data_IF_620770766473
#
_entry.id   IF_620770766473
#
_cell.length_a   1.000
_cell.length_b   1.000
_cell.length_c   1.000
_cell.angle_alpha   90.00
_cell.angle_beta   90.00
_cell.angle_gamma   90.00
#
_symmetry.space_group_name_H-M   'P 1'
#
loop_
_entity.id
_entity.type
_entity.pdbx_description
1 polymer ?
#
# COMPACT_ATOMS: atom_id res chain seq x y z
N UNK A 1 -23.91 -109.63 9.43
CA UNK A 1 -22.05 -110.32 9.44
C UNK A 1 -21.67 -109.12 9.71
N UNK A 2 -20.79 -108.81 10.71
CA UNK A 2 -19.68 -108.08 10.86
C UNK A 2 -19.24 -107.53 9.42
N UNK A 3 -18.59 -106.25 10.11
CA UNK A 3 -17.25 -106.32 10.31
C UNK A 3 -16.97 -104.77 10.72
N UNK A 4 -16.34 -104.34 12.11
CA UNK A 4 -15.91 -102.74 12.49
C UNK A 4 -14.23 -102.70 11.85
N UNK A 5 -13.99 -101.49 11.34
CA UNK A 5 -12.72 -100.87 12.28
C UNK A 5 -13.38 -99.16 12.15
N UNK A 6 -12.82 -98.99 14.19
CA UNK A 6 -11.91 -98.32 14.43
C UNK A 6 -11.65 -97.23 14.40
N UNK A 7 -11.50 -96.22 16.31
CA UNK A 7 -11.43 -95.27 16.35
C UNK A 7 -10.64 -94.44 15.76
N UNK A 8 -9.84 -93.18 15.71
CA UNK A 8 -9.06 -92.73 15.48
C UNK A 8 -9.32 -91.05 16.10
N UNK A 9 -8.96 -90.84 17.13
CA UNK A 9 -9.83 -89.82 17.99
C UNK A 9 -8.18 -88.59 17.98
N UNK A 10 -8.00 -87.74 16.52
CA UNK A 10 -7.20 -86.97 16.44
C UNK A 10 -8.36 -85.72 17.53
N UNK A 11 -7.23 -85.68 18.39
CA UNK A 11 -7.25 -84.12 18.79
C UNK A 11 -6.47 -83.12 18.25
N UNK A 12 -7.66 -82.09 17.35
CA UNK A 12 -7.44 -80.81 16.82
C UNK A 12 -7.40 -79.73 17.93
N UNK A 13 -6.02 -79.40 18.73
CA UNK A 13 -6.19 -78.44 19.24
C UNK A 13 -6.14 -77.38 18.05
N UNK A 14 -7.07 -76.58 18.30
CA UNK A 14 -7.49 -75.08 17.59
C UNK A 14 -6.52 -74.20 18.47
N UNK A 15 -5.61 -74.05 17.61
CA UNK A 15 -4.59 -72.78 18.08
C UNK A 15 -5.25 -71.92 17.21
N UNK A 16 -5.94 -70.94 17.83
CA UNK A 16 -6.43 -69.59 17.14
C UNK A 16 -5.36 -68.72 17.24
N UNK A 17 -4.70 -68.79 16.21
CA UNK A 17 -3.74 -67.38 16.04
C UNK A 17 -4.18 -66.02 16.08
N UNK A 18 -4.40 -65.79 17.51
CA UNK A 18 -4.61 -64.47 17.55
C UNK A 18 -3.62 -63.54 17.25
N UNK A 19 -3.73 -63.46 15.33
CA UNK A 19 -3.06 -61.68 15.45
C UNK A 19 -3.81 -60.63 15.41
N UNK A 20 -3.09 -60.10 16.35
CA UNK A 20 -3.65 -58.72 17.02
C UNK A 20 -4.28 -58.07 15.75
N UNK A 21 -5.32 -57.67 15.73
CA UNK A 21 -6.09 -57.21 14.81
C UNK A 21 -5.31 -55.66 14.90
N UNK A 22 -3.96 -55.28 14.65
CA UNK A 22 -3.87 -53.87 13.93
C UNK A 22 -4.83 -53.17 13.64
N UNK A 23 -4.97 -52.47 15.31
CA UNK A 23 -6.03 -51.23 15.13
C UNK A 23 -5.34 -50.29 14.78
N UNK A 24 -5.70 -49.76 13.80
CA UNK A 24 -5.43 -48.46 13.02
C UNK A 24 -5.59 -47.71 13.93
N UNK A 25 -4.51 -46.82 14.73
CA UNK A 25 -4.80 -45.69 15.04
C UNK A 25 -4.68 -44.43 14.63
N UNK A 26 -6.00 -44.09 14.21
CA UNK A 26 -6.11 -42.37 13.54
C UNK A 26 -4.88 -41.63 14.43
N UNK A 27 -3.52 -40.72 13.68
CA UNK A 27 -2.60 -39.86 13.92
C UNK A 27 -3.55 -38.56 13.52
N UNK A 28 -3.52 -38.12 14.58
CA UNK A 28 -3.93 -36.54 14.02
C UNK A 28 -3.53 -35.67 15.61
N UNK A 29 -4.00 -34.14 15.42
CA UNK A 29 -3.80 -33.79 16.82
C UNK A 29 -5.04 -34.18 17.67
N UNK A 30 -4.41 -33.87 19.18
CA UNK A 30 -5.35 -34.73 19.86
C UNK A 30 -5.93 -33.95 21.01
N UNK A 31 -5.00 -32.23 20.85
CA UNK A 31 -5.86 -31.19 22.13
C UNK A 31 -6.58 -29.90 21.04
N UNK A 32 -7.95 -30.17 21.92
CA UNK A 32 -8.73 -29.52 21.78
C UNK A 32 -9.09 -28.37 21.29
N UNK A 33 -8.07 -27.23 21.88
CA UNK A 33 -7.60 -26.06 21.69
C UNK A 33 -6.66 -25.87 20.47
N UNK A 34 -5.94 -26.77 19.29
CA UNK A 34 -5.65 -26.37 18.44
C UNK A 34 -6.63 -26.64 17.34
N UNK A 35 -6.70 -25.62 16.24
CA UNK A 35 -7.10 -25.66 15.11
C UNK A 35 -7.44 -26.73 14.04
N UNK A 36 -6.51 -27.60 14.52
CA UNK A 36 -6.37 -29.05 13.44
C UNK A 36 -6.84 -29.77 14.38
N UNK A 37 -7.61 -30.08 15.57
CA UNK A 37 -8.43 -31.08 16.45
C UNK A 37 -9.11 -32.01 16.06
N UNK A 38 -8.56 -33.25 16.11
CA UNK A 38 -8.72 -34.45 14.89
C UNK A 38 -9.96 -35.46 16.53
N UNK A 39 -10.95 -35.16 16.58
CA UNK A 39 -11.78 -35.72 17.53
C UNK A 39 -11.22 -37.21 17.61
N UNK A 40 -11.09 -38.25 16.49
CA UNK A 40 -10.48 -39.36 15.91
C UNK A 40 -9.63 -40.02 16.32
N UNK A 41 -7.91 -38.79 16.72
CA UNK A 41 -7.20 -39.46 16.57
C UNK A 41 -6.78 -39.58 17.71
N UNK A 42 -6.30 -41.18 17.90
CA UNK A 42 -6.34 -41.74 19.05
C UNK A 42 -4.68 -41.14 19.81
N UNK A 43 -3.65 -40.86 19.17
CA UNK A 43 -2.90 -40.51 19.73
C UNK A 43 -2.29 -39.45 18.74
N UNK A 44 -1.31 -38.59 19.18
CA UNK A 44 -0.93 -37.28 18.66
C UNK A 44 0.17 -38.04 18.05
N UNK A 45 -0.04 -36.99 16.41
CA UNK A 45 1.39 -36.72 15.34
C UNK A 45 2.18 -35.95 15.37
N UNK A 46 1.47 -34.31 16.82
CA UNK A 46 2.55 -33.49 16.63
C UNK A 46 2.31 -32.53 15.54
N UNK A 47 1.15 -32.61 15.03
CA UNK A 47 0.65 -31.97 14.15
C UNK A 47 -0.09 -30.81 14.70
N UNK A 48 -0.48 -30.45 15.89
CA UNK A 48 -1.32 -29.24 16.40
C UNK A 48 -0.91 -28.11 16.17
N UNK A 49 -1.70 -27.60 15.59
CA UNK A 49 -1.87 -25.82 14.64
C UNK A 49 -2.57 -25.04 15.74
N UNK A 50 -1.71 -23.86 16.59
CA UNK A 50 -2.66 -23.23 17.40
C UNK A 50 -2.77 -21.85 16.57
N UNK A 51 -3.98 -21.55 17.51
CA UNK A 51 -3.96 -19.56 16.96
C UNK A 51 -2.49 -19.12 16.86
N UNK A 52 -2.41 -18.14 16.25
CA UNK A 52 -1.20 -17.07 16.54
C UNK A 52 -2.08 -15.85 16.89
N UNK A 53 -0.89 -15.15 18.37
CA UNK A 53 -1.49 -14.16 18.74
C UNK A 53 -1.26 -13.05 17.64
N UNK A 54 -2.12 -11.53 17.41
CA UNK A 54 -1.77 -10.42 16.84
C UNK A 54 -0.28 -10.01 17.03
N UNK A 55 0.62 -9.70 16.25
CA UNK A 55 2.06 -9.32 16.38
C UNK A 55 1.92 -7.78 16.33
N UNK A 56 2.96 -7.34 17.32
CA UNK A 56 3.07 -5.97 17.84
C UNK A 56 3.63 -4.96 16.75
N UNK A 57 4.12 -5.80 15.96
CA UNK A 57 4.52 -5.12 14.83
C UNK A 57 4.26 -6.23 13.19
N UNK A 58 4.43 -5.91 11.98
CA UNK A 58 4.10 -6.75 10.78
C UNK A 58 5.82 -7.40 10.52
N UNK A 59 5.68 -8.64 11.78
CA UNK A 59 6.81 -9.57 11.54
C UNK A 59 6.16 -10.96 11.72
N UNK A 60 6.29 -11.50 10.46
CA UNK A 60 5.39 -12.80 11.22
C UNK A 60 6.59 -14.10 10.72
N UNK A 61 6.49 -15.41 11.24
CA UNK A 61 7.56 -16.56 11.11
C UNK A 61 7.15 -17.52 10.60
N UNK A 62 7.58 -18.84 10.24
CA UNK A 62 7.49 -20.03 9.92
C UNK A 62 8.77 -20.36 10.62
N UNK A 63 8.78 -21.37 11.75
CA UNK A 63 10.18 -21.57 12.52
C UNK A 63 11.02 -20.03 12.87
N UNK A 64 12.56 -20.37 12.43
CA UNK A 64 13.31 -19.14 12.27
C UNK A 64 13.00 -18.83 11.31
N UNK A 65 12.48 -18.81 10.24
CA UNK A 65 12.58 -17.84 9.07
C UNK A 65 11.14 -17.08 8.98
N UNK A 66 11.57 -15.88 8.61
CA UNK A 66 10.38 -15.06 8.14
C UNK A 66 9.33 -15.44 6.89
N UNK A 67 7.96 -15.39 7.41
CA UNK A 67 7.25 -15.88 6.34
C UNK A 67 6.23 -14.50 5.87
N UNK A 68 7.22 -13.56 5.43
CA UNK A 68 7.09 -11.89 5.46
C UNK A 68 7.43 -12.00 3.80
N UNK A 69 7.06 -11.32 2.56
CA UNK A 69 7.71 -11.13 1.51
C UNK A 69 7.01 -10.20 0.54
N UNK A 70 7.52 -8.97 0.39
CA UNK A 70 7.27 -7.74 -0.60
C UNK A 70 8.15 -7.23 -0.97
N UNK A 71 9.02 -7.30 -1.62
CA UNK A 71 10.82 -6.74 -1.21
C UNK A 71 10.38 -6.16 -2.72
N UNK A 72 9.73 -6.69 -3.90
CA UNK A 72 9.26 -6.20 -5.05
C UNK A 72 8.80 -5.00 -5.33
N UNK A 73 7.34 -4.57 -3.98
CA UNK A 73 7.01 -3.45 -3.91
C UNK A 73 7.51 -2.67 -3.57
N UNK A 74 8.90 -2.50 -2.48
CA UNK A 74 9.46 -1.84 -1.92
C UNK A 74 10.06 -1.50 -3.21
N UNK A 75 10.68 -2.01 -4.02
CA UNK A 75 11.87 -1.42 -5.35
C UNK A 75 10.39 -0.62 -5.92
N UNK A 76 9.65 -1.56 -6.27
CA UNK A 76 8.29 -0.11 -6.67
C UNK A 76 8.58 1.29 -6.70
N UNK A 77 8.09 1.45 -5.46
CA UNK A 77 8.03 2.53 -4.33
C UNK A 77 9.22 2.84 -4.55
N UNK A 78 10.60 2.54 -4.27
CA UNK A 78 11.67 3.44 -4.93
C UNK A 78 11.97 3.77 -5.97
N UNK A 79 11.57 3.21 -6.97
CA UNK A 79 11.42 3.63 -8.51
C UNK A 79 10.58 5.10 -8.78
N UNK A 80 9.15 4.79 -8.19
CA UNK A 80 8.47 5.92 -7.81
C UNK A 80 8.87 7.94 -7.33
N UNK A 81 9.58 7.20 -6.51
CA UNK A 81 10.53 8.02 -5.30
C UNK A 81 12.02 8.33 -6.42
N UNK A 82 12.29 7.33 -7.20
CA UNK A 82 13.28 8.33 -7.90
C UNK A 82 13.45 9.12 -9.38
N UNK A 83 11.63 8.75 -9.99
CA UNK A 83 11.53 9.50 -11.11
C UNK A 83 11.21 11.14 -10.51
N UNK A 84 10.80 10.89 -9.31
CA UNK A 84 9.91 12.68 -8.17
C UNK A 84 10.82 12.79 -8.28
N UNK A 85 11.69 12.03 -7.58
CA UNK A 85 13.10 13.83 -7.08
C UNK A 85 13.97 13.48 -7.94
N UNK A 86 14.20 12.82 -9.43
CA UNK A 86 15.20 13.13 -10.86
C UNK A 86 14.25 14.49 -11.35
N UNK A 87 12.74 14.62 -11.30
CA UNK A 87 11.75 15.92 -11.47
C UNK A 87 11.88 16.69 -10.45
N UNK A 88 11.93 16.95 -9.67
CA UNK A 88 12.15 17.57 -8.05
C UNK A 88 13.42 18.40 -8.49
N UNK A 89 14.63 17.57 -8.71
CA UNK A 89 15.66 18.35 -8.96
C UNK A 89 16.08 19.19 -10.11
N UNK A 90 15.03 19.10 -11.27
CA UNK A 90 15.62 20.41 -12.19
C UNK A 90 14.66 21.52 -11.94
N UNK A 91 14.09 21.55 -10.43
CA UNK A 91 13.67 22.56 -9.76
C UNK A 91 15.31 23.86 -8.98
N UNK A 92 16.30 22.94 -9.10
CA UNK A 92 17.08 22.96 -8.17
C UNK A 92 17.90 24.25 -8.68
N UNK A 93 18.72 25.34 -7.82
CA UNK A 93 19.80 26.28 -8.65
C UNK A 93 21.09 25.15 -8.94
N UNK A 94 21.65 25.71 -10.47
CA UNK A 94 22.37 25.02 -11.41
C UNK A 94 22.22 23.40 -11.72
N UNK A 95 21.07 23.05 -11.87
CA UNK A 95 20.25 22.08 -12.78
C UNK A 95 20.72 21.37 -13.56
N UNK A 96 21.00 21.01 -14.06
CA UNK A 96 21.16 20.16 -15.44
C UNK A 96 19.99 19.89 -16.54
N UNK A 97 19.47 19.93 -17.76
CA UNK A 97 18.79 19.47 -18.19
C UNK A 97 18.48 17.90 -18.31
N UNK A 98 16.92 17.01 -18.31
CA UNK A 98 17.20 16.15 -18.52
C UNK A 98 16.45 15.43 -19.95
N UNK A 99 17.08 14.60 -20.37
CA UNK A 99 16.58 14.11 -21.67
C UNK A 99 15.54 12.88 -21.57
N UNK A 100 14.39 12.59 -22.11
CA UNK A 100 13.41 11.95 -21.81
C UNK A 100 13.68 10.52 -21.54
N UNK A 101 14.90 10.21 -22.29
CA UNK A 101 15.34 8.93 -21.85
C UNK A 101 15.47 8.71 -20.64
N UNK A 102 16.10 9.00 -19.88
CA UNK A 102 16.69 9.07 -18.69
C UNK A 102 15.45 8.80 -17.40
N UNK A 103 14.23 9.26 -17.70
CA UNK A 103 12.78 9.27 -17.03
C UNK A 103 12.45 7.51 -17.70
N UNK A 104 12.21 7.64 -18.93
CA UNK A 104 11.47 6.71 -19.49
C UNK A 104 12.02 5.40 -19.49
N UNK A 105 13.75 5.06 -18.98
CA UNK A 105 14.54 4.12 -18.84
C UNK A 105 13.80 4.06 -17.19
N UNK A 106 13.59 4.37 -16.19
CA UNK A 106 13.53 4.53 -14.98
C UNK A 106 11.81 3.77 -14.86
N UNK A 107 11.16 4.02 -16.17
CA UNK A 107 9.42 3.48 -15.81
C UNK A 107 9.50 2.38 -16.58
N UNK A 108 10.41 2.22 -17.49
CA UNK A 108 10.25 1.02 -18.68
C UNK A 108 11.17 -0.39 -18.47
N UNK A 109 12.29 0.10 -18.03
CA UNK A 109 13.60 -0.98 -17.87
C UNK A 109 13.15 -2.02 -16.98
N UNK A 110 13.06 -3.03 -16.77
CA UNK A 110 13.02 -4.46 -15.91
C UNK A 110 14.40 -4.88 -15.92
N UNK A 111 15.71 -3.75 -16.13
CA UNK A 111 16.76 -4.43 -15.71
C UNK A 111 17.61 -2.93 -15.01
N UNK A 112 16.43 -2.04 -14.79
CA UNK A 112 16.87 -0.17 -14.37
C UNK A 112 17.77 -0.99 -13.19
N UNK A 113 19.14 -0.61 -12.79
CA UNK A 113 19.98 -0.34 -11.54
C UNK A 113 20.49 0.39 -10.86
N UNK A 114 19.72 1.82 -10.91
CA UNK A 114 20.12 2.71 -10.49
C UNK A 114 20.81 2.89 -9.50
N UNK A 115 21.51 3.96 -8.70
CA UNK A 115 21.55 4.09 -7.33
C UNK A 115 20.24 4.46 -6.82
N UNK A 116 19.65 4.22 -5.55
CA UNK A 116 18.68 4.81 -4.47
C UNK A 116 18.73 5.76 -4.19
N UNK A 117 17.89 6.43 -4.61
CA UNK A 117 17.59 8.45 -4.12
C UNK A 117 17.20 8.91 -2.75
N UNK A 118 16.28 7.70 -2.33
CA UNK A 118 15.60 7.97 -1.69
C UNK A 118 16.57 8.50 0.13
N UNK A 119 16.16 9.52 0.75
CA UNK A 119 16.92 9.99 2.01
C UNK A 119 16.91 8.95 2.93
N UNK A 120 17.82 8.54 3.39
CA UNK A 120 18.34 8.17 4.84
C UNK A 120 18.51 8.83 6.22
N UNK A 121 18.97 10.37 5.84
CA UNK A 121 19.04 11.29 6.55
C UNK A 121 20.82 11.09 6.73
N UNK A 122 21.12 11.17 8.37
CA UNK A 122 22.83 10.34 8.75
C UNK A 122 22.83 9.14 8.76
N UNK A 123 22.16 8.54 8.36
CA UNK A 123 22.27 6.58 8.29
C UNK A 123 22.93 6.39 7.01
N UNK A 124 23.74 5.14 7.27
CA UNK A 124 23.87 4.12 5.92
C UNK A 124 22.58 3.31 5.36
N UNK A 125 22.23 3.28 4.14
CA UNK A 125 21.47 2.84 3.78
C UNK A 125 21.69 1.48 3.42
N UNK A 126 20.63 0.25 3.80
CA UNK A 126 20.76 -0.87 3.88
C UNK A 126 21.56 -1.45 2.36
N UNK A 127 20.78 -0.97 1.58
CA UNK A 127 20.82 -0.78 0.01
C UNK A 127 21.14 -0.21 -1.08
N UNK A 128 22.55 0.19 -1.68
CA UNK A 128 22.37 1.35 -2.50
C UNK A 128 21.75 1.23 -3.90
N UNK A 129 21.61 0.23 -4.32
CA UNK A 129 20.91 -0.30 -5.38
C UNK A 129 19.89 -1.36 -5.45
N UNK A 130 18.59 -0.89 -6.26
CA UNK A 130 17.53 -1.80 -6.46
C UNK A 130 17.69 -3.21 -6.29
N UNK A 131 18.46 -3.90 -7.45
CA UNK A 131 19.08 -4.82 -7.63
C UNK A 131 19.32 -6.14 -5.84
N UNK A 132 20.00 -5.16 -4.92
CA UNK A 132 20.19 -5.62 -3.79
C UNK A 132 18.74 -5.92 -2.77
N UNK A 133 17.48 -5.34 -3.43
CA UNK A 133 16.64 -5.37 -2.79
C UNK A 133 15.85 -6.68 -3.34
N UNK A 134 15.74 -6.41 -4.72
CA UNK A 134 14.41 -7.15 -5.68
C UNK A 134 14.61 -7.01 -7.13
N UNK A 135 14.81 -7.55 -7.61
CA UNK A 135 15.13 -7.72 -9.44
C UNK A 135 14.17 -7.96 -10.14
N UNK A 136 14.21 -7.45 -11.05
CA UNK A 136 13.09 -7.59 -12.76
C UNK A 136 11.94 -6.63 -12.46
N UNK A 137 11.75 -5.62 -11.46
CA UNK A 137 10.71 -4.41 -11.49
C UNK A 137 10.87 -3.39 -12.53
N UNK A 138 9.60 -2.98 -13.11
CA UNK A 138 9.44 -2.14 -14.35
C UNK A 138 7.93 -1.75 -13.25
N UNK A 139 8.22 -0.23 -13.64
CA UNK A 139 6.53 0.55 -13.35
C UNK A 139 5.62 0.61 -14.10
N UNK A 140 6.45 0.29 -15.47
CA UNK A 140 4.93 0.51 -16.32
C UNK A 140 4.57 -1.08 -16.50
N UNK A 141 5.05 -2.13 -15.72
CA UNK A 141 4.03 -3.51 -16.53
C UNK A 141 3.24 -3.69 -15.29
N UNK A 142 3.21 -2.77 -14.05
CA UNK A 142 2.72 -2.12 -13.15
C UNK A 142 1.11 -1.25 -13.18
N UNK A 143 1.45 -0.41 -13.97
CA UNK A 143 0.65 0.26 -14.39
C UNK A 143 -0.78 0.07 -14.80
N UNK A 144 -1.59 0.08 -13.63
CA UNK A 144 -3.19 -0.49 -14.11
C UNK A 144 -3.95 0.88 -14.97
N UNK A 145 -3.65 0.66 -16.59
CA UNK A 145 -4.04 0.93 -17.21
C UNK A 145 -5.56 1.86 -17.32
N UNK A 146 -6.38 1.56 -16.43
CA UNK A 146 -7.77 1.90 -17.17
C UNK A 146 -8.12 3.35 -17.28
N UNK A 147 -7.50 4.19 -16.67
CA UNK A 147 -7.76 5.64 -16.78
C UNK A 147 -6.24 6.50 -17.87
N UNK A 148 -6.10 5.37 -18.99
CA UNK A 148 -4.97 5.81 -19.59
C UNK A 148 -3.46 6.22 -18.79
N UNK A 149 -3.63 6.04 -17.68
CA UNK A 149 -2.19 6.80 -16.49
C UNK A 149 -0.95 6.16 -17.54
N UNK A 150 -0.69 5.03 -18.12
CA UNK A 150 0.88 4.99 -19.28
C UNK A 150 1.01 6.33 -20.11
N UNK A 151 -0.32 6.44 -20.61
CA UNK A 151 0.16 7.68 -21.68
C UNK A 151 0.21 9.26 -20.97
N UNK A 152 -0.02 9.48 -20.00
CA UNK A 152 -0.16 10.54 -19.75
C UNK A 152 0.80 10.77 -18.56
N UNK A 153 1.69 10.15 -18.31
CA UNK A 153 2.86 9.51 -17.19
C UNK A 153 3.86 10.10 -18.74
N UNK A 154 3.99 9.08 -19.69
CA UNK A 154 4.77 9.57 -21.12
C UNK A 154 4.34 10.76 -21.32
N UNK A 155 3.49 11.56 -21.72
CA UNK A 155 3.12 12.91 -22.09
C UNK A 155 3.97 13.91 -20.98
N UNK A 156 3.63 13.38 -19.96
CA UNK A 156 4.68 14.44 -18.84
C UNK A 156 5.80 14.56 -19.06
N UNK A 157 6.38 13.27 -18.63
CA UNK A 157 8.12 13.12 -18.94
C UNK A 157 8.41 14.06 -19.99
N UNK A 158 7.70 13.91 -21.49
CA UNK A 158 7.89 14.34 -21.98
C UNK A 158 8.10 16.04 -21.93
N UNK A 159 7.01 16.64 -21.82
CA UNK A 159 6.92 18.39 -21.48
C UNK A 159 7.95 18.25 -20.53
N UNK A 160 8.53 17.90 -19.13
CA UNK A 160 9.35 18.11 -18.88
C UNK A 160 10.64 18.00 -18.86
N UNK A 161 11.04 17.14 -19.94
CA UNK A 161 12.01 16.68 -20.63
C UNK A 161 11.97 18.25 -21.69
N UNK A 162 11.11 18.90 -22.52
CA UNK A 162 11.09 19.89 -23.42
C UNK A 162 11.26 20.73 -22.41
N UNK A 163 10.85 21.32 -21.82
CA UNK A 163 10.98 22.17 -20.55
C UNK A 163 12.40 22.17 -19.77
N UNK A 164 12.81 21.21 -19.28
CA UNK A 164 14.27 21.51 -18.96
C UNK A 164 15.19 21.64 -20.14
N UNK A 165 15.31 21.90 -20.89
CA UNK A 165 16.09 22.63 -21.96
C UNK A 165 16.01 23.93 -21.96
N UNK A 166 14.92 24.59 -21.44
CA UNK A 166 15.01 25.89 -21.56
C UNK A 166 15.35 26.51 -20.00
N UNK A 167 16.33 27.59 -20.70
CA UNK A 167 16.72 27.94 -18.96
C UNK A 167 16.16 28.92 -18.44
N UNK A 168 15.10 29.58 -19.09
CA UNK A 168 13.89 30.21 -18.16
C UNK A 168 13.22 29.85 -17.10
N UNK A 169 12.95 28.32 -17.42
CA UNK A 169 12.61 26.96 -16.62
C UNK A 169 12.76 26.01 -15.63
N UNK A 170 14.49 25.81 -16.36
CA UNK A 170 14.98 25.20 -15.57
C UNK A 170 16.06 25.73 -14.36
N UNK A 171 16.43 25.16 -13.47
CA UNK A 171 16.74 25.65 -11.80
C UNK A 171 15.18 26.79 -11.09
N UNK A 172 14.06 26.55 -11.63
CA UNK A 172 12.81 26.52 -11.44
C UNK A 172 11.88 25.87 -11.12
N UNK A 173 10.81 26.17 -10.26
CA UNK A 173 9.50 25.25 -10.69
C UNK A 173 8.94 25.63 -11.50
N UNK A 174 9.04 25.83 -12.41
CA UNK A 174 8.37 26.32 -13.98
C UNK A 174 8.84 25.30 -14.64
N UNK A 175 9.80 24.78 -14.24
CA UNK A 175 10.37 23.42 -15.60
C UNK A 175 9.42 21.96 -15.42
N UNK A 176 8.47 22.11 -13.99
CA UNK A 176 7.33 20.95 -14.11
C UNK A 176 6.38 21.59 -13.97
N UNK A 177 5.88 22.99 -14.16
CA UNK A 177 4.32 23.86 -14.33
C UNK A 177 4.16 24.62 -15.13
N UNK A 178 2.94 24.22 -16.18
CA UNK A 178 2.24 24.29 -17.19
C UNK A 178 1.91 26.02 -17.49
N UNK A 179 2.00 26.53 -18.63
CA UNK A 179 1.34 27.84 -18.44
C UNK A 179 0.02 27.93 -17.79
N UNK A 180 -0.46 26.98 -18.29
CA UNK A 180 -1.95 27.08 -17.26
C UNK A 180 -1.96 26.44 -15.78
N UNK A 181 -0.77 26.59 -14.99
CA UNK A 181 -0.78 26.34 -13.63
C UNK A 181 -0.71 24.54 -13.27
N UNK A 182 -1.02 23.72 -13.91
CA UNK A 182 -0.65 22.62 -13.76
C UNK A 182 0.96 22.07 -13.15
N UNK A 183 0.92 21.48 -12.40
CA UNK A 183 2.32 21.13 -11.93
C UNK A 183 2.08 19.88 -11.94
N UNK A 184 3.09 19.44 -13.03
CA UNK A 184 3.22 17.75 -13.66
C UNK A 184 3.96 16.64 -12.69
N UNK A 185 4.77 17.57 -11.75
CA UNK A 185 5.86 16.42 -10.71
C UNK A 185 4.78 16.05 -9.67
N UNK A 186 3.87 16.57 -9.59
CA UNK A 186 2.71 16.70 -8.21
C UNK A 186 1.83 15.62 -9.25
N UNK A 187 1.30 15.30 -10.16
CA UNK A 187 0.39 14.62 -11.12
C UNK A 187 0.95 13.44 -11.19
N UNK A 188 2.64 13.49 -12.01
CA UNK A 188 3.51 12.41 -11.62
C UNK A 188 3.64 11.01 -11.27
N UNK A 189 3.83 12.06 -9.49
CA UNK A 189 3.88 11.81 -8.32
C UNK A 189 2.53 10.78 -7.52
N UNK A 190 1.67 11.43 -7.44
CA UNK A 190 -0.14 10.77 -7.23
C UNK A 190 -0.30 9.45 -8.71
N UNK A 191 -0.22 10.12 -9.57
CA UNK A 191 -0.61 9.02 -10.74
C UNK A 191 0.24 7.49 -10.47
N UNK A 192 1.59 8.02 -10.70
CA UNK A 192 1.92 6.62 -9.97
C UNK A 192 2.07 5.99 -9.06
N UNK A 193 1.41 6.57 -8.03
CA UNK A 193 1.21 6.00 -6.46
C UNK A 193 -0.45 5.34 -6.48
N UNK A 194 -1.04 6.04 -7.56
CA UNK A 194 -2.33 5.37 -7.92
C UNK A 194 -2.05 3.99 -8.68
N UNK A 195 -1.82 4.22 -9.88
CA UNK A 195 -2.06 3.39 -10.91
C UNK A 195 -1.05 2.02 -10.52
N UNK A 196 -0.14 2.30 -9.95
CA UNK A 196 1.04 1.53 -9.48
C UNK A 196 0.25 0.89 -8.54
N UNK A 197 0.45 1.63 -7.10
CA UNK A 197 0.59 1.28 -5.49
C UNK A 197 -1.22 1.02 -4.93
N UNK A 198 -1.62 1.86 -5.29
CA UNK A 198 -2.96 1.65 -4.89
C UNK A 198 -3.94 0.87 -5.59
N UNK A 199 -3.54 0.92 -6.95
CA UNK A 199 -4.57 -0.10 -7.61
C UNK A 199 -4.38 -1.65 -7.47
N UNK A 200 -2.81 -1.83 -7.53
CA UNK A 200 -2.66 -3.59 -7.11
C UNK A 200 -2.33 -3.87 -6.08
N UNK A 201 -2.24 -3.13 -4.93
CA UNK A 201 -3.11 -3.55 -3.83
C UNK A 201 -4.55 -3.59 -2.83
N UNK A 202 -5.28 -2.56 -3.60
CA UNK A 202 -6.76 -2.95 -3.78
C UNK A 202 -7.12 -3.90 -4.29
N UNK A 203 -6.68 -4.02 -5.53
CA UNK A 203 -6.74 -5.32 -6.62
C UNK A 203 -6.48 -7.05 -5.60
N UNK A 204 -4.98 -6.99 -4.84
CA UNK A 204 -5.06 -8.17 -4.25
C UNK A 204 -6.01 -8.23 -3.04
N UNK A 205 -6.28 -6.90 -2.30
CA UNK A 205 -6.93 -7.18 -0.93
C UNK A 205 -8.22 -7.64 -1.34
N UNK A 206 -9.22 -7.16 -2.41
CA UNK A 206 -10.06 -7.45 -2.93
C UNK A 206 -10.34 -8.53 -3.47
N UNK A 207 -9.44 -9.22 -4.03
CA UNK A 207 -9.39 -10.61 -4.55
C UNK A 207 -8.82 -11.82 -3.42
N UNK A 208 -8.55 -11.26 -1.91
CA UNK A 208 -7.27 -12.20 -1.15
C UNK A 208 -7.76 -14.08 -1.60
N UNK A 209 -9.02 -14.03 -0.99
CA UNK A 209 -10.39 -14.85 -0.94
C UNK A 209 -9.63 -16.33 -1.93
N UNK A 210 -9.44 -15.82 -3.66
CA UNK A 210 -9.05 -16.53 -4.32
C UNK A 210 -7.76 -17.43 -4.43
N UNK A 211 -6.85 -16.39 -3.47
CA UNK A 211 -5.54 -17.56 -3.63
C UNK A 211 -5.49 -18.86 -2.47
N UNK A 212 -5.14 -19.86 -2.51
CA UNK A 212 -4.77 -21.00 -2.06
C UNK A 212 -4.42 -20.52 -0.14
N UNK A 213 -4.47 -21.04 0.55
CA UNK A 213 -4.25 -21.10 1.96
C UNK A 213 -3.91 -22.45 2.78
N UNK A 214 -3.92 -23.41 2.01
CA UNK A 214 -3.74 -24.72 2.55
C UNK A 214 -1.99 -25.46 2.09
N UNK A 215 -1.44 -24.87 1.49
CA UNK A 215 -0.19 -25.29 1.02
C UNK A 215 0.73 -24.61 0.96
N UNK A 216 2.18 -24.21 1.29
CA UNK A 216 3.48 -23.29 0.56
C UNK A 216 3.44 -23.21 -0.51
N UNK A 217 3.86 -22.44 -0.70
CA UNK A 217 4.13 -22.00 -2.88
C UNK A 217 4.85 -22.14 -2.63
N UNK A 218 5.53 -23.13 -3.31
CA UNK A 218 6.71 -24.09 -3.86
C UNK A 218 7.75 -24.37 -2.47
N UNK A 219 8.82 -23.56 -3.07
CA UNK A 219 10.04 -23.82 -1.87
C UNK A 219 10.00 -22.39 -0.27
N UNK A 220 9.08 -21.87 -1.00
CA UNK A 220 8.70 -20.50 -0.20
C UNK A 220 8.13 -20.68 1.14
N UNK A 221 8.10 -19.93 2.46
CA UNK A 221 7.95 -20.27 3.77
C UNK A 221 6.56 -19.96 3.87
N UNK A 222 5.84 -19.01 3.19
CA UNK A 222 4.19 -18.80 2.85
C UNK A 222 3.54 -19.29 2.21
N UNK A 223 2.34 -19.69 2.00
CA UNK A 223 1.18 -19.78 1.44
C UNK A 223 1.11 -18.69 0.06
N UNK A 224 0.09 -19.22 -0.37
CA UNK A 224 -0.62 -18.21 -1.74
C UNK A 224 -0.66 -16.77 -1.79
N UNK A 225 -1.78 -17.26 -0.32
CA UNK A 225 -2.78 -16.30 0.34
C UNK A 225 -1.71 -15.22 1.37
N UNK A 226 -1.13 -15.58 1.87
CA UNK A 226 0.09 -14.82 2.99
C UNK A 226 0.70 -14.44 1.91
N UNK A 227 1.42 -14.56 0.90
CA UNK A 227 2.19 -13.53 0.13
C UNK A 227 1.62 -12.67 -0.57
N UNK A 228 -0.02 -12.97 -1.29
CA UNK A 228 -0.67 -11.72 -1.79
C UNK A 228 -1.04 -10.67 -1.08
N UNK A 229 -1.30 -10.77 0.55
CA UNK A 229 -1.77 -10.14 1.75
C UNK A 229 -0.18 -9.32 1.92
N UNK A 230 0.74 -10.07 1.79
CA UNK A 230 2.07 -9.05 2.30
C UNK A 230 2.38 -8.04 0.60
N UNK A 231 2.25 -8.43 -0.07
CA UNK A 231 2.51 -7.84 -1.45
C UNK A 231 1.32 -6.37 -1.85
N UNK A 232 0.20 -6.85 -0.77
CA UNK A 232 -0.43 -5.59 -0.89
C UNK A 232 -0.62 -4.55 0.36
N UNK A 233 0.08 -5.33 1.41
CA UNK A 233 0.84 -4.27 2.13
C UNK A 233 1.97 -3.54 1.66
N UNK A 234 3.02 -3.78 1.48
CA UNK A 234 4.36 -3.76 0.34
C UNK A 234 3.83 -2.49 -0.79
N UNK A 235 2.61 -2.55 -1.49
CA UNK A 235 2.25 -1.82 -2.25
C UNK A 235 1.21 -0.20 -1.06
N UNK A 236 0.43 -0.86 0.00
CA UNK A 236 0.54 0.24 1.32
C UNK A 236 1.72 1.28 1.53
N UNK A 237 3.14 0.60 1.53
CA UNK A 237 4.15 1.10 1.64
C UNK A 237 4.74 1.35 2.96
N UNK A 238 3.91 0.79 4.17
CA UNK A 238 4.20 0.66 5.34
C UNK A 238 5.71 -0.28 5.88
N UNK A 239 6.73 0.33 6.59
CA UNK A 239 7.43 -0.22 7.34
C UNK A 239 6.78 -1.52 8.47
N UNK A 240 7.72 -2.43 8.61
CA UNK A 240 7.27 -3.54 9.28
C UNK A 240 7.28 -3.33 10.44
N UNK A 241 7.44 -2.41 11.51
CA UNK A 241 7.76 -1.47 12.30
C UNK A 241 7.03 -0.13 12.73
N UNK A 242 5.88 -0.09 11.77
CA UNK A 242 4.85 0.95 11.17
C UNK A 242 4.49 1.60 12.35
N UNK A 243 4.19 1.03 13.75
CA UNK A 243 3.34 1.47 14.86
C UNK A 243 4.34 2.29 16.15
N UNK A 244 5.75 1.31 15.74
CA UNK A 244 6.70 2.63 16.50
C UNK A 244 7.01 3.90 16.03
N UNK A 245 6.38 4.26 15.01
CA UNK A 245 6.55 5.80 15.01
C UNK A 245 5.85 6.27 15.69
N UNK A 246 5.72 7.42 16.19
CA UNK A 246 4.90 8.67 15.85
C UNK A 246 4.67 9.27 15.35
N UNK A 247 3.58 10.22 15.40
CA UNK A 247 2.89 11.33 14.13
C UNK A 247 3.86 12.07 13.86
N UNK A 248 4.37 12.97 14.87
CA UNK A 248 5.12 14.38 14.90
C UNK A 248 6.58 13.84 14.49
N UNK A 249 7.12 12.89 14.45
CA UNK A 249 8.10 12.38 13.63
C UNK A 249 7.97 11.98 12.02
N UNK A 250 6.98 11.87 11.97
CA UNK A 250 6.56 11.33 10.62
C UNK A 250 6.58 12.99 9.84
N UNK A 251 6.00 14.00 10.34
CA UNK A 251 5.35 15.79 9.71
C UNK A 251 7.08 15.66 8.71
N UNK A 252 8.62 14.95 9.40
CA UNK A 252 9.74 15.40 8.78
C UNK A 252 10.55 14.04 8.45
N UNK A 253 10.33 13.09 8.62
CA UNK A 253 10.90 11.62 8.47
C UNK A 253 9.92 10.60 8.26
N UNK A 254 10.58 9.91 6.93
CA UNK A 254 9.83 8.98 6.47
C UNK A 254 10.56 7.12 7.28
N UNK A 255 11.88 7.55 7.99
CA UNK A 255 12.57 5.90 7.96
C UNK A 255 12.67 6.05 9.80
N UNK A 256 12.95 4.75 10.20
CA UNK A 256 13.83 4.51 11.31
C UNK A 256 14.47 3.86 11.69
N UNK A 257 15.33 4.09 12.44
CA UNK A 257 16.28 2.48 12.36
C UNK A 257 16.11 1.92 13.97
N UNK A 258 14.85 1.40 13.81
CA UNK A 258 14.21 0.56 14.67
C UNK A 258 15.26 -0.55 15.16
N UNK A 259 16.03 -1.23 14.81
CA UNK A 259 16.85 -2.17 15.32
C UNK A 259 18.14 -2.08 15.73
N UNK A 260 18.54 -0.38 15.78
CA UNK A 260 19.41 0.14 16.29
C UNK A 260 21.00 0.01 15.54
N UNK A 261 20.80 0.11 14.43
CA UNK A 261 21.88 -0.78 14.03
C UNK A 261 22.66 0.69 12.80
N UNK A 262 22.48 1.55 12.98
CA UNK A 262 23.09 2.81 12.28
C UNK A 262 22.37 2.99 10.23
N UNK A 263 21.63 2.10 10.45
CA UNK A 263 21.78 1.43 9.01
C UNK A 263 20.15 1.25 8.93
N UNK A 264 19.43 2.53 7.42
CA UNK A 264 18.13 2.08 7.07
C UNK A 264 17.55 0.69 6.14
N UNK A 265 17.18 -0.52 6.40
CA UNK A 265 16.39 -1.04 5.77
C UNK A 265 15.00 -0.38 4.98
N UNK A 266 14.85 -0.34 3.51
CA UNK A 266 13.92 0.15 2.80
C UNK A 266 13.00 -0.68 2.74
N UNK A 267 13.02 -2.20 3.20
CA UNK A 267 12.24 -3.38 3.51
C UNK A 267 11.65 -3.04 4.90
N UNK A 268 12.22 -3.11 6.00
CA UNK A 268 11.42 -3.15 7.51
C UNK A 268 11.84 -1.08 8.00
N UNK A 269 12.19 -0.95 7.19
CA UNK A 269 12.05 0.35 8.69
C UNK A 269 12.17 1.87 7.46
N UNK A 270 11.29 1.87 6.52
CA UNK A 270 11.20 2.87 5.70
C UNK A 270 9.91 2.79 5.10
N UNK A 271 9.20 4.04 5.08
CA UNK A 271 7.68 4.29 4.83
C UNK A 271 7.47 5.31 3.71
N UNK A 272 6.47 4.70 2.77
CA UNK A 272 6.17 5.51 1.20
C UNK A 272 4.99 6.32 1.61
N UNK A 273 4.59 7.07 -0.05
CA UNK A 273 3.12 7.92 0.44
C UNK A 273 2.23 7.37 1.27
N UNK A 274 1.69 6.33 1.22
CA UNK A 274 -0.04 5.80 1.34
C UNK A 274 0.39 5.96 3.27
N UNK A 275 1.61 5.29 3.27
CA UNK A 275 1.82 5.51 5.00
C UNK A 275 2.16 6.80 5.57
N UNK A 276 2.42 7.75 4.84
CA UNK A 276 2.85 8.96 4.86
C UNK A 276 1.68 9.86 5.08
N UNK A 277 1.15 9.33 4.40
CA UNK A 277 -0.49 10.31 4.20
C UNK A 277 -1.13 9.81 5.42
N UNK A 278 -1.64 9.08 5.92
CA UNK A 278 -1.77 7.92 7.24
C UNK A 278 -0.97 9.04 8.32
N UNK A 279 0.12 9.21 8.76
CA UNK A 279 0.60 9.96 10.12
C UNK A 279 -0.17 11.25 9.89
N UNK A 280 0.14 12.24 8.60
CA UNK A 280 0.27 13.20 8.81
C UNK A 280 -1.37 13.35 9.03
N UNK A 281 -2.84 12.56 8.45
CA UNK A 281 -3.78 12.99 8.55
C UNK A 281 -4.18 12.59 9.88
N UNK A 282 -3.46 11.91 10.97
CA UNK A 282 -3.77 11.37 12.23
C UNK A 282 -3.41 12.86 13.21
N UNK A 283 -2.84 14.23 12.48
CA UNK A 283 -1.89 14.89 13.11
C UNK A 283 -3.01 16.02 13.90
N UNK A 284 -4.27 15.74 12.98
CA UNK A 284 -5.43 16.79 13.50
C UNK A 284 -5.99 16.62 14.97
N UNK A 285 -4.99 15.43 15.29
CA UNK A 285 -5.60 14.80 16.97
C UNK A 285 -7.02 14.40 17.46
N UNK A 286 -7.99 13.93 16.39
CA UNK A 286 -9.08 13.84 16.43
C UNK A 286 -9.03 12.05 17.18
N UNK A 287 -10.20 12.22 18.30
CA UNK A 287 -10.64 10.90 18.83
C UNK A 287 -10.94 10.02 18.11
N UNK A 288 -11.73 10.44 16.82
CA UNK A 288 -12.71 9.76 16.19
C UNK A 288 -11.97 9.03 14.94
N UNK A 289 -11.13 9.54 14.45
CA UNK A 289 -9.95 9.24 13.35
C UNK A 289 -8.45 8.59 13.50
N UNK A 290 -8.05 7.74 13.13
CA UNK A 290 -6.28 7.58 13.51
C UNK A 290 -6.34 5.94 12.54
N UNK A 291 -6.21 7.11 11.29
CA UNK A 291 -5.81 6.00 10.09
C UNK A 291 -4.62 5.57 10.13
N UNK A 292 -3.32 5.57 10.80
CA UNK A 292 -2.48 4.61 11.08
C UNK A 292 -2.57 4.00 11.77
N UNK A 293 -3.14 3.99 12.75
CA UNK A 293 -3.54 2.47 14.17
C UNK A 293 -4.59 1.78 13.19
N UNK A 294 -5.48 2.21 12.70
CA UNK A 294 -6.70 1.53 11.83
C UNK A 294 -6.39 0.14 11.20
N UNK A 295 -5.55 0.98 9.80
CA UNK A 295 -4.94 0.40 9.12
C UNK A 295 -4.27 -0.46 9.80
N UNK A 296 -2.93 -0.14 10.37
CA UNK A 296 -2.81 -1.15 10.76
C UNK A 296 -2.97 -2.10 11.61
N UNK A 297 -3.58 -2.33 12.41
CA UNK A 297 -4.61 -3.36 13.28
C UNK A 297 -5.28 -4.18 11.95
N UNK A 298 -6.01 -3.63 11.13
CA UNK A 298 -6.50 -4.01 10.27
C UNK A 298 -5.21 -5.09 9.60
N UNK A 299 -4.26 -4.49 9.17
CA UNK A 299 -3.37 -5.29 8.22
C UNK A 299 -3.07 -6.57 8.96
N UNK A 300 -2.10 -6.03 10.04
CA UNK A 300 -1.39 -7.01 10.94
C UNK A 300 -2.87 -8.21 11.62
N UNK A 301 -3.71 -7.70 11.90
CA UNK A 301 -5.08 -8.66 11.98
C UNK A 301 -5.44 -9.74 10.81
N UNK A 302 -5.40 -8.88 10.14
CA UNK A 302 -5.60 -10.21 8.93
C UNK A 302 -4.97 -10.91 8.21
N UNK A 303 -3.11 -10.37 8.47
CA UNK A 303 -2.28 -11.36 7.91
C UNK A 303 -2.22 -12.47 9.28
N UNK A 304 -2.60 -12.38 10.35
CA UNK A 304 -2.83 -13.21 12.13
C UNK A 304 -4.16 -14.14 11.02
N UNK A 305 -5.30 -13.23 11.03
CA UNK A 305 -6.38 -14.24 10.44
C UNK A 305 -6.14 -15.04 9.31
N UNK A 306 -5.50 -14.86 8.11
CA UNK A 306 -4.78 -15.58 6.73
C UNK A 306 -4.06 -17.09 7.55
N UNK A 307 -3.07 -16.77 8.84
CA UNK A 307 -2.15 -17.62 9.31
C UNK A 307 -3.31 -19.02 10.41
N UNK A 308 -4.33 -18.06 11.10
CA UNK A 308 -5.06 -19.01 11.73
C UNK A 308 -6.49 -19.39 11.02
N UNK A 309 -6.19 -19.02 9.94
CA UNK A 309 -7.62 -19.68 8.80
C UNK A 309 -9.11 -19.04 9.61
N UNK A 310 -8.84 -18.37 9.93
CA UNK A 310 -10.34 -17.03 10.23
C UNK A 310 -10.78 -16.47 9.34
N UNK A 311 -11.51 -16.92 8.26
CA UNK A 311 -12.24 -15.71 7.29
C UNK A 311 -12.90 -15.11 7.52
N UNK A 312 -13.75 -14.88 8.85
CA UNK A 312 -14.43 -13.61 9.33
C UNK A 312 -13.65 -12.74 9.93
N UNK A 313 -12.58 -12.95 10.19
CA UNK A 313 -11.37 -11.98 10.98
C UNK A 313 -10.69 -11.36 9.86
N UNK A 314 -10.53 -12.10 8.61
CA UNK A 314 -10.13 -11.49 7.52
C UNK A 314 -10.62 -10.68 6.58
N UNK A 315 -11.98 -11.47 6.86
CA UNK A 315 -13.04 -10.54 5.33
C UNK A 315 -12.99 -9.59 6.41
N UNK A 316 -13.47 -9.04 7.37
CA UNK A 316 -12.97 -7.76 8.38
C UNK A 316 -11.89 -7.05 8.08
N UNK A 317 -10.99 -7.65 8.08
CA UNK A 317 -9.66 -6.56 8.45
C UNK A 317 -9.34 -6.37 6.63
N UNK A 318 -9.95 -7.16 5.72
CA UNK A 318 -9.66 -6.66 3.88
C UNK A 318 -10.73 -5.43 3.69
N UNK A 319 -12.12 -5.61 4.68
CA UNK A 319 -13.08 -4.34 4.10
C UNK A 319 -12.45 -3.23 5.15
N UNK A 320 -12.04 -3.01 6.56
CA UNK A 320 -11.46 -2.58 7.16
C UNK A 320 -10.34 -1.48 6.20
N UNK A 321 -9.38 -2.30 5.36
CA UNK A 321 -8.12 -1.83 4.70
C UNK A 321 -8.80 -0.85 3.17
N UNK A 322 -9.58 -1.64 2.94
CA UNK A 322 -10.17 -1.02 1.24
C UNK A 322 -11.04 0.43 1.79
N UNK A 323 -12.05 0.08 2.88
CA UNK A 323 -12.40 1.50 3.39
C UNK A 323 -11.89 2.54 3.93
N UNK A 324 -10.68 1.86 4.96
CA UNK A 324 -9.94 3.27 5.11
C UNK A 324 -8.83 3.69 4.49
N UNK A 325 -8.29 3.04 3.64
CA UNK A 325 -7.22 3.61 2.26
C UNK A 325 -8.36 4.36 1.68
N UNK A 326 -9.30 3.88 1.20
CA UNK A 326 -10.09 5.21 0.08
C UNK A 326 -10.19 6.15 1.00
N UNK A 327 -10.26 6.31 2.20
CA UNK A 327 -11.22 7.41 3.52
C UNK A 327 -10.08 8.03 3.58
N UNK A 328 -8.60 7.67 3.47
CA UNK A 328 -7.28 8.07 3.64
C UNK A 328 -7.55 9.05 2.38
N UNK A 329 -7.60 8.70 1.15
CA UNK A 329 -7.15 9.28 0.17
C UNK A 329 -8.29 10.86 0.20
N UNK A 330 -9.72 10.58 0.43
CA UNK A 330 -10.50 11.39 0.67
C UNK A 330 -10.04 12.16 1.34
N UNK A 331 -9.34 11.94 2.78
CA UNK A 331 -8.72 13.10 3.77
C UNK A 331 -7.89 13.75 3.36
N UNK A 332 -6.96 12.99 2.64
CA UNK A 332 -5.63 14.13 1.52
C UNK A 332 -6.53 14.93 0.49
N UNK A 333 -7.06 14.51 -0.20
CA UNK A 333 -8.29 15.72 -1.13
C UNK A 333 -8.76 16.97 -0.25
N UNK A 334 -8.98 16.46 1.08
CA UNK A 334 -9.54 17.02 1.71
C UNK A 334 -8.54 18.50 2.29
N UNK A 335 -7.23 18.09 2.72
CA UNK A 335 -6.16 18.63 2.81
C UNK A 335 -6.01 19.57 1.92
N UNK A 336 -5.61 19.05 0.36
CA UNK A 336 -5.29 20.27 -0.37
C UNK A 336 -6.59 20.94 -0.80
N UNK A 337 -7.90 20.63 -0.57
CA UNK A 337 -9.16 21.50 -0.97
C UNK A 337 -9.04 22.87 0.04
N UNK A 338 -8.61 22.30 1.61
CA UNK A 338 -8.49 23.47 2.09
C UNK A 338 -7.41 24.27 2.34
N UNK A 339 -5.85 23.63 1.74
CA UNK A 339 -4.79 24.65 1.28
C UNK A 339 -5.08 25.58 0.17
N UNK A 340 -5.97 25.04 -1.16
CA UNK A 340 -6.36 25.86 -2.04
C UNK A 340 -7.14 26.93 -2.15
N UNK A 341 -8.04 26.61 -1.15
CA UNK A 341 -9.02 27.60 -0.37
C UNK A 341 -8.49 28.82 0.51
N UNK A 342 -7.17 28.43 0.65
CA UNK A 342 -6.79 29.48 1.52
C UNK A 342 -5.75 30.38 0.78
N UNK A 343 -5.26 29.51 -0.01
CA UNK A 343 -3.95 30.26 -1.35
C UNK A 343 -5.00 31.08 -2.58
N UNK A 344 -5.85 30.76 -2.47
CA UNK A 344 -6.59 31.72 -3.10
C UNK A 344 -7.06 33.39 -2.57
N UNK A 345 -7.06 33.21 -1.21
CA UNK A 345 -7.21 34.69 -0.31
C UNK A 345 -6.39 35.23 -0.57
N UNK A 346 -4.72 35.08 -0.44
CA UNK A 346 -3.99 35.79 -0.92
C UNK A 346 -3.70 35.92 -2.38
N UNK A 347 -4.05 35.96 -2.98
CA UNK A 347 -4.48 36.27 -4.71
C UNK A 347 -4.17 38.13 -4.82
N UNK A 348 -3.41 38.43 -5.09
CA UNK A 348 -3.48 39.98 -5.31
C UNK A 348 -2.99 40.74 -3.77
N UNK A 349 -2.28 39.72 -3.12
CA UNK A 349 -1.04 40.49 -1.74
C UNK A 349 -0.07 40.08 -2.14
N UNK A 350 0.60 40.93 -0.71
CA UNK A 350 1.97 40.31 -0.36
C UNK A 350 2.14 38.77 -0.12
N UNK A 351 1.40 38.46 0.31
CA UNK A 351 1.63 37.05 0.42
C UNK A 351 1.24 35.79 -0.05
N UNK A 352 0.58 36.56 -1.74
CA UNK A 352 0.59 35.81 -2.70
C UNK A 352 1.94 34.45 -3.00
N UNK A 353 1.44 33.37 -3.26
CA UNK A 353 2.26 32.29 -3.98
C UNK A 353 1.52 31.53 -4.82
N UNK A 354 1.66 31.56 -6.21
CA UNK A 354 1.34 31.10 -7.27
C UNK A 354 1.47 29.98 -6.95
N UNK A 355 2.93 29.49 -6.94
CA UNK A 355 3.11 27.99 -6.83
C UNK A 355 3.12 26.92 -6.08
N UNK A 356 2.64 27.68 -4.76
CA UNK A 356 1.81 26.75 -3.81
C UNK A 356 0.46 26.72 -4.00
N UNK A 357 -0.21 27.76 -4.39
CA UNK A 357 -1.67 27.63 -4.87
C UNK A 357 -1.85 26.20 -6.48
N UNK A 358 -0.65 26.34 -7.21
CA UNK A 358 -0.82 25.54 -8.61
C UNK A 358 -0.68 23.79 -8.10
N UNK A 359 0.44 23.99 -6.98
CA UNK A 359 0.63 22.59 -6.54
C UNK A 359 -0.70 22.14 -5.81
N UNK A 360 -1.22 23.14 -4.88
CA UNK A 360 -2.32 22.42 -3.88
C UNK A 360 -3.56 21.80 -4.93
N UNK A 361 -3.64 22.75 -6.33
CA UNK A 361 -4.60 22.61 -7.05
C UNK A 361 -4.60 21.07 -7.56
N UNK A 362 -3.25 20.76 -8.15
CA UNK A 362 -3.19 20.11 -8.81
C UNK A 362 -2.85 18.60 -7.77
N UNK A 363 -2.46 18.78 -6.93
CA UNK A 363 -2.76 17.47 -5.77
C UNK A 363 -4.07 17.49 -5.28
N UNK A 364 -5.53 18.30 -5.16
CA UNK A 364 -6.92 18.14 -5.24
C UNK A 364 -7.03 17.33 -6.05
N UNK A 365 -7.03 17.54 -7.73
CA UNK A 365 -7.20 17.01 -8.61
C UNK A 365 -6.50 15.24 -8.57
N UNK A 366 -5.25 15.22 -8.36
CA UNK A 366 -4.61 14.28 -8.39
C UNK A 366 -5.16 13.27 -7.03
N UNK A 367 -5.25 13.64 -6.34
CA UNK A 367 -5.93 12.99 -5.34
C UNK A 367 -7.50 12.66 -5.58
N UNK A 368 -8.13 13.29 -6.36
CA UNK A 368 -9.60 12.73 -6.82
C UNK A 368 -9.88 11.90 -7.52
N UNK A 369 -8.91 11.92 -8.68
CA UNK A 369 -9.17 11.04 -9.64
C UNK A 369 -7.95 9.30 -9.14
N UNK A 370 -7.67 9.59 -7.77
CA UNK A 370 -6.76 8.11 -7.30
C UNK A 370 -7.89 7.58 -7.11
N UNK A 371 -9.26 8.24 -6.25
CA UNK A 371 -10.42 7.39 -5.93
C UNK A 371 -10.99 6.78 -6.92
N UNK A 372 -10.66 6.98 -8.12
CA UNK A 372 -11.05 6.27 -9.64
C UNK A 372 -10.86 4.99 -9.65
N UNK A 373 -9.75 4.40 -8.73
CA UNK A 373 -9.19 3.11 -8.72
C UNK A 373 -10.09 1.83 -7.74
N UNK A 374 -10.85 2.42 -6.78
CA UNK A 374 -11.71 1.92 -5.85
C UNK A 374 -12.88 1.70 -6.86
N UNK A 375 -13.51 0.14 -6.14
CA UNK A 375 -14.61 0.19 -7.42
C UNK A 375 -15.96 -0.07 -6.93
N UNK A 376 -16.46 1.43 -7.71
CA UNK A 376 -17.56 2.48 -6.93
C UNK A 376 -17.14 3.22 -6.11
N UNK A 377 -16.24 4.48 -6.14
CA UNK A 377 -15.56 5.31 -5.14
C UNK A 377 -17.26 5.34 -4.55
N UNK A 378 -16.72 5.80 -3.19
CA UNK A 378 -17.80 6.78 -2.38
C UNK A 378 -18.54 8.22 -2.64
N UNK A 379 -17.37 8.78 -3.44
CA UNK A 379 -18.12 10.01 -4.35
C UNK A 379 -18.15 10.17 -5.37
N UNK A 380 -19.00 11.02 -6.07
CA UNK A 380 -19.31 11.00 -7.70
C UNK A 380 -17.80 12.08 -8.45
N UNK A 381 -17.11 11.25 -8.20
CA UNK A 381 -15.39 11.44 -8.90
C UNK A 381 -15.52 12.38 -9.96
N UNK A 382 -16.35 11.80 -11.22
CA UNK A 382 -16.78 12.86 -12.63
C UNK A 382 -17.10 14.24 -12.18
N UNK A 383 -18.18 14.18 -11.44
CA UNK A 383 -18.98 15.51 -10.92
C UNK A 383 -17.73 16.56 -9.96
N UNK A 384 -16.77 15.87 -8.90
CA UNK A 384 -15.62 16.49 -7.96
C UNK A 384 -14.82 16.93 -9.07
N UNK A 385 -14.57 16.07 -9.73
CA UNK A 385 -13.47 16.45 -11.20
C UNK A 385 -14.32 17.70 -12.32
N UNK A 386 -15.35 17.01 -12.61
CA UNK A 386 -16.40 18.68 -13.14
C UNK A 386 -15.95 20.02 -12.80
N UNK A 387 -16.40 19.82 -11.07
CA UNK A 387 -16.53 20.94 -10.06
C UNK A 387 -15.48 21.71 -10.07
N UNK A 388 -14.05 20.94 -9.58
CA UNK A 388 -13.08 21.02 -9.99
C UNK A 388 -12.00 22.07 -10.97
N UNK A 389 -12.62 21.51 -12.26
CA UNK A 389 -12.41 22.24 -13.21
C UNK A 389 -11.22 21.39 -14.03
N UNK A 390 -10.20 22.11 -15.31
CA UNK A 390 -9.71 22.14 -15.57
C UNK A 390 -8.25 22.58 -15.27
N UNK A 391 -8.06 23.85 -14.58
CA UNK A 391 -6.77 24.45 -14.21
C UNK A 391 -6.87 25.23 -13.13
N UNK A 392 -6.03 25.51 -12.61
CA UNK A 392 -6.05 26.51 -11.21
C UNK A 392 -6.56 27.85 -11.36
N UNK A 393 -7.62 28.53 -11.04
CA UNK A 393 -8.03 29.99 -11.04
C UNK A 393 -7.36 30.99 -10.39
N UNK A 394 -6.97 32.42 -10.68
CA UNK A 394 -5.94 32.92 -10.27
C UNK A 394 -7.23 34.54 -10.08
N UNK A 395 -8.15 34.68 -9.95
CA UNK A 395 -9.33 35.39 -9.75
C UNK A 395 -9.63 35.92 -8.03
N UNK A 396 -9.51 37.49 -8.20
CA UNK A 396 -8.83 37.94 -7.02
C UNK A 396 -9.65 37.84 -5.87
N UNK A 397 -10.00 37.88 -4.78
CA UNK A 397 -10.56 38.17 -3.58
C UNK A 397 -11.84 38.84 -4.23
N UNK A 398 -13.20 38.22 -3.69
CA UNK A 398 -14.79 39.25 -4.07
C UNK A 398 -15.20 39.54 -5.21
N UNK A 399 -14.20 38.91 -6.77
CA UNK A 399 -14.47 38.88 -8.01
C UNK A 399 -15.61 37.84 -8.15
N UNK A 400 -16.53 37.93 -9.01
CA UNK A 400 -17.87 37.38 -9.21
C UNK A 400 -16.90 35.98 -9.66
N UNK A 401 -15.64 35.21 -10.49
CA UNK A 401 -15.09 34.39 -10.87
C UNK A 401 -14.60 33.27 -9.78
N UNK A 402 -14.12 34.60 -8.55
CA UNK A 402 -13.35 33.74 -7.44
C UNK A 402 -14.71 33.32 -6.57
N UNK A 403 -15.81 34.22 -6.20
CA UNK A 403 -17.08 33.45 -5.83
C UNK A 403 -17.88 32.21 -6.34
N UNK A 404 -17.65 32.18 -7.47
CA UNK A 404 -18.58 31.21 -8.31
C UNK A 404 -17.09 29.68 -7.79
N UNK A 405 -15.96 29.88 -8.04
CA UNK A 405 -15.05 28.77 -7.83
C UNK A 405 -15.22 28.95 -5.93
N UNK A 406 -14.82 29.29 -5.22
CA UNK A 406 -15.25 29.20 -3.45
C UNK A 406 -16.57 27.74 -3.28
N UNK A 407 -17.69 28.48 -4.36
CA UNK A 407 -18.78 27.65 -4.04
C UNK A 407 -18.66 26.54 -4.89
N UNK A 408 -17.97 26.00 -6.39
CA UNK A 408 -17.83 25.11 -6.45
C UNK A 408 -16.87 24.17 -5.27
N UNK A 409 -15.86 24.90 -5.01
CA UNK A 409 -14.79 24.16 -3.93
C UNK A 409 -15.90 23.49 -2.58
N UNK A 410 -16.92 24.20 -2.40
CA UNK A 410 -18.01 23.98 -1.16
C UNK A 410 -18.77 22.51 -1.50
N UNK A 411 -18.65 22.74 -3.32
CA UNK A 411 -19.92 21.55 -3.59
C UNK A 411 -18.93 20.42 -3.34
N UNK A 412 -17.58 20.14 -3.73
CA UNK A 412 -16.98 19.41 -3.63
C UNK A 412 -16.52 18.81 -2.07
N UNK A 413 -16.06 19.89 -1.41
CA UNK A 413 -16.07 19.53 0.17
C UNK A 413 -16.87 19.14 1.03
N UNK A 414 -18.72 19.07 0.53
CA UNK A 414 -19.81 18.46 0.85
C UNK A 414 -19.95 17.03 0.05
N UNK A 415 -19.79 16.68 -1.08
CA UNK A 415 -19.82 15.63 -1.11
C UNK A 415 -18.92 14.72 -0.77
N UNK A 416 -17.59 15.26 -0.84
CA UNK A 416 -16.58 14.74 -0.08
C UNK A 416 -16.86 13.92 2.01
N UNK A 417 -17.27 15.24 2.22
CA UNK A 417 -17.77 15.29 3.70
C UNK A 417 -18.56 13.75 3.50
N UNK A 418 -19.47 14.13 2.60
CA UNK A 418 -21.01 13.28 2.70
C UNK A 418 -20.57 11.64 2.46
N UNK A 419 -19.74 11.39 1.35
CA UNK A 419 -19.29 10.25 0.45
C UNK A 419 -18.55 9.34 1.86
N UNK A 420 -18.22 10.04 2.69
CA UNK A 420 -16.79 9.52 3.20
C UNK A 420 -17.38 9.64 4.84
N UNK A 421 -17.90 10.70 4.81
CA UNK A 421 -18.86 10.02 6.66
C UNK A 421 -17.79 11.36 7.35
N UNK A 422 -16.77 11.99 6.80
CA UNK A 422 -16.24 13.21 7.85
C UNK A 422 -17.19 14.11 8.40
N UNK A 423 -16.04 14.79 9.72
CA UNK A 423 -17.06 15.36 10.47
C UNK A 423 -16.76 16.43 10.39
N UNK A 424 -17.44 17.92 10.82
CA UNK A 424 -17.42 19.03 10.72
C UNK A 424 -15.69 19.45 11.45
N UNK A 425 -15.28 18.23 12.25
CA UNK A 425 -13.88 19.14 12.53
C UNK A 425 -12.79 18.61 12.00
N UNK A 426 -13.12 17.03 11.48
CA UNK A 426 -11.97 16.58 10.21
C UNK A 426 -11.94 17.66 9.09
N UNK A 427 -13.02 18.21 8.46
CA UNK A 427 -13.52 19.01 7.71
C UNK A 427 -12.59 20.31 7.93
N UNK A 428 -12.74 20.91 8.98
CA UNK A 428 -11.54 22.02 9.08
C UNK A 428 -10.55 22.20 9.55
N UNK A 429 -9.72 20.79 10.06
CA UNK A 429 -8.24 20.48 10.01
C UNK A 429 -7.81 20.13 9.37
N UNK A 430 -8.24 19.07 8.57
CA UNK A 430 -6.78 18.81 7.68
C UNK A 430 -6.26 19.46 6.74
#
# INVERSE_FOLDING_TARGET
MRIAPALAFFLLAAITLLLPACVYQEKGCTDITALNYNPNAMADNGSCLYALPVPETYRFKRGDSTSVSYKEQVVLNLLIETICSAIQNLAEQDAQPIEIEQLTQIYQQTSYNGAIRSSTGSYTPAANTFTQIATGQRLSANVVNTYKADSMLLSWFDSIAVRSQNALYLGTPAVYTTASGFNMLAAVRVTLQASVSCANGVNLVKNISSNANNLLSGINNYTPMEHAWDKAWGFFGAATCWPAFDAESWSVQNFMDYDFNDTINFVSEYNFLYAGEAAQRDLISDPETDFSNTLFNAWVGGRTAITNKTDELRSAARQTILDEWERLIAATAIHYLNALKTDMTFLGTPDENTAKLNSDWTYLWAYLVNLRYFTTPKADVPDLLLLLGEAPLYALPDTEAYLLQMEKLQLVSAELQSGYGFTDFQMQHW
#
